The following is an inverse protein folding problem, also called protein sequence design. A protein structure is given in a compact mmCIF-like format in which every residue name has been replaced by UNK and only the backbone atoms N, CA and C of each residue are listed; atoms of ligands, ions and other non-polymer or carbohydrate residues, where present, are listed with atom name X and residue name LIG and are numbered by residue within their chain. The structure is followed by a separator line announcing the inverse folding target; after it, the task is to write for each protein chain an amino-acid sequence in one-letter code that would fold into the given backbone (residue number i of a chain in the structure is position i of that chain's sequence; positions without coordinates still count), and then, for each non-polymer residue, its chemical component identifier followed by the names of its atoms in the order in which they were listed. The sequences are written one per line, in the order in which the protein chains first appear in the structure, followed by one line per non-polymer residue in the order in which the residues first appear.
data_IF_536495068815
#
_entry.id   IF_536495068815
#
_cell.length_a   1.000
_cell.length_b   1.000
_cell.length_c   1.000
_cell.angle_alpha   90.00
_cell.angle_beta   90.00
_cell.angle_gamma   90.00
#
_symmetry.space_group_name_H-M   'P 1'
#
loop_
_entity.id
_entity.type
_entity.pdbx_description
1 polymer ?
#
# COMPACT_ATOMS: atom_id res chain seq x y z
N UNK A 1 3.85 6.44 11.73
CA UNK A 1 3.63 5.03 11.14
C UNK A 1 2.26 4.51 11.60
N UNK A 2 1.56 4.11 10.67
CA UNK A 2 0.48 3.30 11.96
C UNK A 2 1.00 1.65 11.35
N UNK A 3 0.03 0.92 12.30
CA UNK A 3 0.06 -0.66 11.68
C UNK A 3 -1.33 -0.96 12.35
N UNK A 4 -1.65 -2.30 12.35
CA UNK A 4 -2.70 -2.60 13.10
C UNK A 4 -2.57 -4.38 11.97
N UNK A 5 -2.95 -5.58 13.35
CA UNK A 5 -3.45 -6.82 12.73
C UNK A 5 -5.34 -6.44 12.78
N UNK A 6 -6.19 -7.28 12.40
CA UNK A 6 -7.40 -7.04 12.02
C UNK A 6 -7.66 -8.42 12.12
N UNK A 7 -9.07 -8.56 13.12
CA UNK A 7 -9.70 -9.52 13.23
C UNK A 7 -10.55 -9.63 11.72
N UNK A 8 -10.60 -10.44 11.02
CA UNK A 8 -11.61 -10.44 9.90
C UNK A 8 -12.89 -11.12 10.33
N UNK A 9 -14.10 -10.86 9.17
CA UNK A 9 -15.33 -11.20 9.91
C UNK A 9 -15.33 -12.75 9.73
N UNK A 10 -14.67 -13.35 8.73
CA UNK A 10 -14.90 -14.66 8.73
C UNK A 10 -13.31 -15.52 9.08
N UNK A 11 -13.41 -15.88 10.02
CA UNK A 11 -12.24 -16.61 10.70
C UNK A 11 -11.74 -18.10 9.67
N UNK A 12 -11.55 -18.24 8.36
CA UNK A 12 -11.38 -18.98 8.08
C UNK A 12 -10.07 -18.53 6.79
N UNK A 13 -9.25 -19.24 6.76
CA UNK A 13 -7.58 -18.48 6.46
C UNK A 13 -7.35 -19.49 5.46
N UNK A 14 -6.92 -19.25 4.63
CA UNK A 14 -6.59 -20.38 3.38
C UNK A 14 -5.12 -20.22 3.85
N UNK A 15 -4.81 -21.28 3.62
CA UNK A 15 -3.26 -21.86 3.91
C UNK A 15 -2.43 -21.68 3.16
N UNK A 16 -2.16 -20.73 2.00
CA UNK A 16 -1.78 -20.35 0.87
C UNK A 16 -1.07 -18.57 1.18
N UNK A 17 -2.04 -18.31 2.21
CA UNK A 17 -1.80 -16.89 2.58
C UNK A 17 -1.66 -17.00 4.08
N UNK A 18 -1.45 -17.93 4.79
CA UNK A 18 -0.88 -17.98 5.85
C UNK A 18 0.34 -18.41 5.82
N UNK A 19 0.98 -19.21 4.35
CA UNK A 19 2.39 -19.14 4.75
C UNK A 19 3.11 -18.00 3.93
N UNK A 20 2.33 -17.33 2.86
CA UNK A 20 3.08 -15.77 2.69
C UNK A 20 2.67 -14.78 3.09
N UNK A 21 2.29 -14.65 4.37
CA UNK A 21 2.03 -13.49 5.15
C UNK A 21 2.36 -13.81 6.65
N UNK A 22 2.56 -15.46 6.96
CA UNK A 22 2.83 -16.07 8.27
C UNK A 22 1.78 -15.45 9.66
N UNK A 23 0.85 -14.75 9.12
CA UNK A 23 -0.63 -14.37 9.86
C UNK A 23 -1.17 -15.70 10.28
N UNK A 24 -1.72 -16.34 11.36
CA UNK A 24 -2.24 -16.93 11.44
C UNK A 24 -4.00 -16.67 12.00
N UNK A 25 -4.92 -17.64 12.27
CA UNK A 25 -6.19 -17.22 13.00
C UNK A 25 -5.90 -16.58 14.91
N UNK A 26 -4.69 -17.34 14.98
CA UNK A 26 -4.16 -17.44 16.63
C UNK A 26 -4.28 -15.20 16.86
N UNK A 27 -3.46 -15.44 15.77
CA UNK A 27 -2.52 -13.67 15.58
C UNK A 27 -3.82 -12.80 15.98
N UNK A 28 -4.42 -13.05 14.91
CA UNK A 28 -5.99 -11.80 15.23
C UNK A 28 -6.97 -12.58 15.58
N UNK A 29 -6.83 -13.37 16.48
CA UNK A 29 -8.40 -13.53 17.74
C UNK A 29 -9.20 -12.68 18.41
N UNK A 30 -8.19 -12.21 19.17
CA UNK A 30 -8.35 -11.18 20.05
C UNK A 30 -7.78 -9.89 19.41
N UNK A 31 -7.49 -9.15 17.91
CA UNK A 31 -7.73 -7.95 17.87
C UNK A 31 -8.51 -7.64 17.31
N UNK A 32 -9.08 -5.65 17.23
CA UNK A 32 -10.16 -5.26 16.77
C UNK A 32 -10.21 -5.57 15.20
N UNK A 33 -11.83 -5.14 15.03
CA UNK A 33 -12.18 -5.50 13.65
C UNK A 33 -11.91 -4.51 12.55
N UNK A 34 -12.24 -4.40 11.77
CA UNK A 34 -11.85 -3.51 10.40
C UNK A 34 -12.34 -1.92 10.95
N UNK A 35 -14.20 -1.61 11.26
CA UNK A 35 -14.30 -0.60 11.86
C UNK A 35 -13.98 -0.30 12.73
N UNK A 36 -13.41 -1.07 13.84
CA UNK A 36 -12.91 -0.38 14.90
C UNK A 36 -11.90 0.21 14.27
N UNK A 37 -11.04 0.20 13.80
CA UNK A 37 -9.26 0.49 12.99
C UNK A 37 -9.86 1.40 12.24
N UNK A 38 -11.05 1.72 11.47
CA UNK A 38 -11.16 2.66 10.71
C UNK A 38 -11.18 3.78 11.19
N UNK A 39 -11.68 3.83 12.15
CA UNK A 39 -11.59 5.66 13.09
C UNK A 39 -10.35 6.35 12.94
N UNK A 40 -9.27 5.52 13.33
CA UNK A 40 -7.92 6.10 13.65
C UNK A 40 -7.33 5.93 11.99
N UNK A 41 -7.89 5.42 11.06
CA UNK A 41 -6.77 5.00 9.54
C UNK A 41 -7.76 6.29 8.98
N UNK A 42 -8.89 6.22 8.95
CA UNK A 42 -9.83 6.89 7.80
C UNK A 42 -8.98 8.61 7.63
N UNK A 43 -8.65 9.38 8.80
CA UNK A 43 -8.37 10.42 8.80
C UNK A 43 -6.52 10.60 8.31
N UNK A 44 -5.89 9.58 8.35
CA UNK A 44 -4.37 9.09 7.74
C UNK A 44 -4.92 9.30 5.86
N UNK A 45 -5.98 9.06 5.53
CA UNK A 45 -6.52 8.94 4.16
C UNK A 45 -7.41 10.25 3.72
N UNK A 46 -8.02 10.31 4.46
CA UNK A 46 -8.66 11.61 3.85
C UNK A 46 -8.17 13.04 3.34
N UNK A 47 -8.51 13.47 2.03
CA UNK A 47 -7.93 14.52 1.37
C UNK A 47 -6.63 14.09 1.07
N UNK A 48 -6.12 13.01 1.22
CA UNK A 48 -4.46 13.19 1.06
C UNK A 48 -4.21 12.06 -0.33
N UNK A 49 -2.96 12.44 -0.87
CA UNK A 49 -2.37 11.67 -1.74
C UNK A 49 -1.75 9.63 -1.34
N UNK A 50 -2.37 8.86 -1.92
CA UNK A 50 -1.79 7.49 -1.06
C UNK A 50 -1.64 6.68 -2.17
N UNK A 51 0.14 6.62 -1.99
CA UNK A 51 0.58 5.46 -2.95
C UNK A 51 0.43 4.11 -2.07
N UNK A 52 0.75 3.04 -3.20
CA UNK A 52 0.63 1.68 -2.78
C UNK A 52 1.59 0.70 -3.74
N UNK A 53 2.04 0.11 -3.74
CA UNK A 53 2.58 -1.31 -4.65
C UNK A 53 1.95 -2.42 -4.77
N UNK A 54 1.23 -1.96 -6.51
CA UNK A 54 0.18 -2.36 -7.14
C UNK A 54 -0.90 -2.02 -6.61
N UNK A 55 -1.32 -0.77 -6.38
CA UNK A 55 -2.30 0.07 -5.37
C UNK A 55 -3.60 -0.36 -6.23
N UNK A 56 -4.16 -0.87 -7.10
CA UNK A 56 -5.15 -2.07 -7.44
C UNK A 56 -5.94 -2.80 -6.51
N UNK A 57 -4.80 -3.77 -6.14
CA UNK A 57 -5.55 -4.37 -4.89
C UNK A 57 -5.33 -3.97 -3.32
N UNK A 58 -4.57 -2.93 -3.05
CA UNK A 58 -5.08 -2.06 -2.05
C UNK A 58 -6.00 -1.64 -1.84
N UNK A 59 -6.63 -0.86 -2.88
CA UNK A 59 -8.18 0.27 -3.09
C UNK A 59 -8.92 -0.94 -3.32
N UNK A 60 -8.70 -2.34 -3.89
CA UNK A 60 -9.90 -3.08 -4.16
C UNK A 60 -10.29 -4.06 -2.48
N UNK A 61 -9.86 -4.22 -1.55
CA UNK A 61 -9.48 -4.65 -0.49
C UNK A 61 -10.04 -3.83 0.51
N UNK A 62 -9.58 -2.51 0.53
CA UNK A 62 -10.21 -1.37 1.19
C UNK A 62 -11.21 -1.00 0.93
N UNK A 63 -11.97 -1.07 -0.52
CA UNK A 63 -12.85 -0.87 -1.13
C UNK A 63 -14.43 -2.13 -0.39
N UNK A 64 -13.55 -3.41 -0.59
CA UNK A 64 -14.44 -4.27 -0.13
C UNK A 64 -14.46 -4.41 1.61
N UNK A 65 -13.95 -4.05 2.22
CA UNK A 65 -14.30 -3.97 4.04
C UNK A 65 -14.81 -2.67 4.07
N UNK A 66 -14.90 -1.22 3.47
CA UNK A 66 -15.77 -0.97 3.54
C UNK A 66 -17.06 -0.60 3.04
N UNK A 67 -17.43 -1.23 2.34
CA UNK A 67 -18.66 -2.09 2.09
C UNK A 67 -19.19 -3.35 2.74
N UNK A 68 -18.29 -4.07 3.30
CA UNK A 68 -18.65 -5.44 4.13
C UNK A 68 -19.38 -4.40 5.42
N UNK A 69 -18.74 -3.32 6.19
CA UNK A 69 -18.48 -3.02 7.16
C UNK A 69 -19.93 -1.60 7.05
N UNK A 70 -20.52 -1.72 5.96
CA UNK A 70 -21.46 -0.38 5.47
C UNK A 70 -20.44 1.13 6.48
N UNK A 71 -19.23 1.11 5.78
CA UNK A 71 -18.17 2.22 6.29
C UNK A 71 -18.56 3.93 4.81
N UNK A 72 -18.73 4.97 5.50
CA UNK A 72 -18.10 5.66 4.65
C UNK A 72 -17.18 5.65 3.77
N UNK A 73 -17.56 5.74 2.61
CA UNK A 73 -15.72 5.47 1.76
C UNK A 73 -14.93 7.31 1.89
N UNK A 74 -13.59 7.16 2.04
CA UNK A 74 -12.91 8.08 1.99
C UNK A 74 -12.48 9.16 0.49
N UNK A 75 -12.45 10.49 0.70
CA UNK A 75 -12.02 10.87 -0.73
C UNK A 75 -10.45 11.57 -0.37
N UNK A 76 -9.97 10.40 -1.44
CA UNK A 76 -8.43 10.91 -1.57
C UNK A 76 -7.94 10.19 -2.86
N UNK A 77 -6.93 10.73 -3.26
CA UNK A 77 -6.19 10.60 -4.54
C UNK A 77 -5.20 9.06 -4.57
N UNK A 78 -4.84 8.20 -4.94
CA UNK A 78 -4.16 7.37 -5.42
C UNK A 78 -3.06 6.84 -6.42
N UNK A 79 -1.74 6.49 -6.27
CA UNK A 79 -0.96 6.46 -7.14
C UNK A 79 -0.20 4.64 -6.91
N UNK A 80 0.20 4.28 -7.74
CA UNK A 80 1.04 2.83 -8.19
C UNK A 80 2.16 2.93 -8.20
N UNK A 81 3.34 2.80 -7.16
CA UNK A 81 4.84 2.91 -6.80
C UNK A 81 4.96 1.70 -8.04
N UNK A 82 4.68 0.91 -8.64
CA UNK A 82 4.66 0.09 -10.06
C UNK A 82 4.79 0.83 -11.32
N UNK A 83 3.75 1.63 -11.66
CA UNK A 83 3.80 2.33 -12.47
C UNK A 83 4.79 3.67 -12.71
N UNK A 84 4.66 4.24 -11.01
CA UNK A 84 6.26 4.96 -10.82
C UNK A 84 7.73 4.57 -11.69
N UNK A 85 7.83 3.29 -10.94
CA UNK A 85 9.38 2.43 -11.10
C UNK A 85 9.41 2.11 -12.36
N UNK A 86 8.39 1.72 -13.06
CA UNK A 86 8.46 1.20 -14.67
C UNK A 86 8.82 2.91 -15.89
N UNK A 87 8.44 3.69 -15.35
CA UNK A 87 8.70 5.00 -15.71
C UNK A 87 9.94 5.86 -15.53
N UNK A 88 10.67 4.99 -14.04
CA UNK A 88 12.27 6.26 -13.75
C UNK A 88 13.08 4.82 -13.97
N UNK A 89 13.03 3.50 -14.17
CA UNK A 89 13.85 2.62 -14.23
C UNK A 89 13.50 1.61 -14.90
N UNK A 90 13.35 1.86 -16.48
CA UNK A 90 12.39 0.49 -17.03
C UNK A 90 13.71 -0.16 -17.74
N UNK A 91 15.08 -0.42 -17.27
CA UNK A 91 15.57 -1.34 -17.52
C UNK A 91 15.73 -2.00 -16.62
N UNK A 92 15.01 -2.38 -15.36
CA UNK A 92 15.06 -3.41 -14.38
C UNK A 92 14.10 -4.96 -15.39
N UNK A 93 14.45 -5.74 -15.06
CA UNK A 93 13.58 -7.22 -15.30
C UNK A 93 12.66 -7.17 -15.02
N UNK A 94 12.22 -6.93 -13.98
CA UNK A 94 10.76 -6.36 -13.24
C UNK A 94 10.62 -5.39 -12.47
N UNK A 95 9.61 -4.82 -11.99
CA UNK A 95 9.04 -3.89 -10.87
C UNK A 95 8.66 -4.12 -9.73
N UNK A 96 8.51 -5.27 -9.10
CA UNK A 96 8.25 -6.37 -7.59
C UNK A 96 8.85 -5.60 -6.69
N UNK A 97 8.19 -5.09 -5.63
CA UNK A 97 8.48 -4.61 -4.56
C UNK A 97 9.70 -5.10 -3.91
N UNK A 98 10.17 -6.54 -3.76
CA UNK A 98 11.63 -7.52 -3.85
C UNK A 98 12.09 -6.84 -4.96
N UNK A 99 12.24 -7.09 -6.00
CA UNK A 99 13.61 -6.52 -7.09
C UNK A 99 14.12 -5.47 -7.01
N UNK A 100 12.48 -3.96 -6.48
CA UNK A 100 13.11 -2.73 -6.27
C UNK A 100 13.78 -2.26 -4.83
N UNK A 101 13.24 -3.57 -4.45
CA UNK A 101 14.29 -3.59 -2.65
C UNK A 101 15.48 -4.11 -2.83
N UNK A 102 16.11 -5.11 -3.22
CA UNK A 102 17.07 -5.45 -3.85
C UNK A 102 17.82 -4.69 -4.49
N UNK A 103 17.64 -3.96 -5.61
CA UNK A 103 18.16 -3.19 -6.72
C UNK A 103 18.67 -1.85 -5.61
N UNK A 104 17.92 -1.26 -4.51
CA UNK A 104 17.83 -0.18 -3.59
C UNK A 104 19.02 -0.30 -2.52
N UNK A 105 19.07 -1.57 -1.96
CA UNK A 105 19.71 -1.98 -1.24
C UNK A 105 19.04 -2.10 0.22
N UNK A 106 17.33 -1.88 0.22
CA UNK A 106 16.70 -1.53 0.78
C UNK A 106 15.93 -3.11 1.84
N UNK A 107 17.00 -3.31 2.99
CA UNK A 107 16.87 -4.01 3.83
C UNK A 107 15.06 -4.26 4.64
N UNK A 108 14.35 -4.99 4.08
CA UNK A 108 12.58 -5.70 4.71
C UNK A 108 12.39 -6.54 4.45
N UNK A 109 11.36 -7.06 5.23
CA UNK A 109 10.53 -8.36 5.41
C UNK A 109 9.70 -8.35 4.41
N UNK A 110 9.58 -9.39 3.36
CA UNK A 110 8.70 -9.52 2.50
C UNK A 110 7.43 -10.09 3.30
N UNK A 111 6.03 -9.68 3.04
CA UNK A 111 4.99 -9.78 3.18
C UNK A 111 4.68 -9.39 4.72
N UNK A 112 5.60 -8.13 5.20
CA UNK A 112 5.15 -7.72 6.19
C UNK A 112 4.37 -6.35 5.87
N UNK A 113 3.48 -6.08 6.34
CA UNK A 113 2.56 -5.14 5.71
C UNK A 113 3.25 -3.67 6.07
N UNK A 114 3.94 -3.03 7.30
CA UNK A 114 4.77 -2.12 7.48
C UNK A 114 6.00 -2.33 6.46
N UNK A 115 6.79 -3.34 6.75
CA UNK A 115 7.80 -3.31 6.03
C UNK A 115 7.55 -2.43 4.29
N UNK A 116 6.54 -3.48 4.21
CA UNK A 116 6.31 -2.87 2.32
C UNK A 116 5.64 -1.77 2.07
N UNK A 117 5.02 -1.17 3.10
CA UNK A 117 4.29 0.23 2.94
C UNK A 117 6.19 1.01 3.06
N UNK A 118 6.67 0.71 4.19
CA UNK A 118 8.19 1.25 3.81
C UNK A 118 9.00 1.83 2.77
N UNK A 119 9.28 0.32 2.26
CA UNK A 119 9.90 0.19 1.10
C UNK A 119 9.29 0.93 -0.43
N UNK A 120 7.88 1.16 -0.09
CA UNK A 120 7.11 1.55 -1.52
C UNK A 120 7.25 3.32 -1.19
N UNK A 121 7.18 3.65 -0.09
CA UNK A 121 7.37 5.06 0.11
C UNK A 121 8.39 5.26 0.07
N UNK A 122 9.72 4.52 0.35
CA UNK A 122 11.12 4.51 -0.02
C UNK A 122 11.42 4.39 -1.67
N UNK A 123 10.80 3.72 -2.51
CA UNK A 123 10.71 3.66 -4.31
C UNK A 123 10.20 5.10 -4.76
N UNK A 124 8.69 5.67 -4.24
CA UNK A 124 8.79 7.14 -4.83
C UNK A 124 9.47 8.21 -4.16
N UNK A 125 10.12 8.17 -3.17
CA UNK A 125 11.36 9.17 -2.49
C UNK A 125 12.43 9.22 -3.60
N UNK A 126 13.25 7.74 -3.95
CA UNK A 126 14.05 7.80 -4.80
C UNK A 126 13.05 8.17 -6.12
N UNK A 127 12.58 7.78 -6.74
CA UNK A 127 12.11 7.90 -7.68
C UNK A 127 12.19 9.78 -8.03
N UNK A 128 11.52 10.58 -6.79
CA UNK A 128 11.73 12.02 -6.97
C UNK A 128 13.30 12.54 -6.93
N UNK A 129 14.20 11.89 -6.43
CA UNK A 129 15.54 12.11 -6.39
C UNK A 129 16.12 11.87 -7.67
N UNK A 130 15.74 10.97 -8.15
CA UNK A 130 16.21 10.39 -9.22
C UNK A 130 15.67 11.48 -11.01
N UNK A 131 14.72 12.30 -10.27
CA UNK A 131 13.74 13.55 -11.49
C UNK A 131 13.96 14.63 -10.75
N UNK A 132 15.03 14.83 -9.72
CA UNK A 132 15.17 16.15 -9.13
C UNK A 132 14.04 16.94 -9.13
N UNK A 133 13.41 16.48 -8.28
CA UNK A 133 11.91 17.09 -8.32
C UNK A 133 11.88 17.60 -6.71
N UNK A 134 10.71 18.52 -5.71
CA UNK A 134 11.01 18.42 -4.90
C UNK A 134 9.46 18.12 -4.08
N UNK A 135 8.61 17.61 -4.55
CA UNK A 135 7.42 18.07 -4.39
C UNK A 135 6.50 16.48 -5.26
N UNK A 136 5.64 15.76 -4.27
CA UNK A 136 4.85 14.75 -4.95
C UNK A 136 4.07 14.86 -6.08
N UNK A 137 3.39 16.65 -6.18
CA UNK A 137 2.98 17.28 -7.51
C UNK A 137 3.38 17.09 -8.39
N UNK A 138 4.73 17.57 -8.39
CA UNK A 138 6.05 17.76 -9.55
C UNK A 138 6.53 16.25 -9.99
N UNK A 139 6.33 15.45 -9.14
CA UNK A 139 6.62 14.03 -9.24
C UNK A 139 5.93 13.40 -10.21
N UNK A 140 4.42 13.15 -9.67
CA UNK A 140 3.21 12.53 -10.68
C UNK A 140 3.04 13.40 -12.09
N UNK A 141 3.39 14.95 -12.20
CA UNK A 141 3.05 15.74 -13.38
C UNK A 141 4.06 15.07 -14.50
N UNK A 142 5.49 14.89 -13.70
CA UNK A 142 6.47 14.98 -14.93
C UNK A 142 6.38 13.66 -15.06
N UNK A 143 6.29 12.33 -14.61
CA UNK A 143 5.74 10.86 -14.48
C UNK A 143 4.55 10.79 -15.47
N UNK A 144 3.57 11.98 -15.71
CA UNK A 144 2.34 11.33 -15.81
C UNK A 144 1.48 10.58 -15.71
N UNK A 145 1.80 10.95 -14.34
CA UNK A 145 0.83 9.28 -13.85
C UNK A 145 -1.05 9.78 -13.77
N UNK A 146 -1.69 9.16 -14.01
CA UNK A 146 -2.85 9.56 -14.03
C UNK A 146 -3.15 9.75 -12.24
N UNK A 147 -3.74 10.81 -11.79
CA UNK A 147 -5.11 11.05 -10.50
C UNK A 147 -6.13 10.07 -10.42
N UNK A 148 -5.94 8.98 -9.67
CA UNK A 148 -7.22 8.17 -9.64
C UNK A 148 -7.74 8.79 -8.33
N UNK A 149 -9.17 8.75 -8.50
CA UNK A 149 -9.97 8.88 -7.17
C UNK A 149 -9.68 7.84 -6.63
N UNK A 150 -10.42 7.61 -5.42
CA UNK A 150 -10.78 5.79 -4.63
C UNK A 150 -11.91 5.91 -4.97
N UNK A 151 -13.25 6.47 -5.32
CA UNK A 151 -14.63 6.83 -5.09
C UNK A 151 -14.97 7.62 -6.39
#
# INVERSE_FOLDING_TARGET
SYYALIRPPIMQFNRINIDIHGITPADVRDKPNFSTIWNDLKPCLEGRNVIAHNASFDMSVLKSCLTYYQLTMPNFSHFCTVSMAKKVWPELENHKLGTLGDYFHIDFQHHNALDDARTCACVALLAAKKLQVTSFRELIAKLGLPNKKFC
#
